data_IF_158588212281
#
_entry.id   IF_158588212281
#
_cell.length_a   1.000
_cell.length_b   1.000
_cell.length_c   1.000
_cell.angle_alpha   90.00
_cell.angle_beta   90.00
_cell.angle_gamma   90.00
#
_symmetry.space_group_name_H-M   'P 1'
#
loop_
_entity.id
_entity.type
_entity.pdbx_description
1 polymer ?
#
# COMPACT_ATOMS: atom_id res chain seq x y z
N UNK A 1 6.78 -27.60 -0.67
CA UNK A 1 5.86 -28.10 0.06
C UNK A 1 4.37 -28.10 -0.24
N UNK A 2 4.08 -28.68 -1.00
CA UNK A 2 2.44 -28.66 -1.15
C UNK A 2 1.20 -27.59 -0.80
N UNK A 3 1.25 -26.81 -0.29
CA UNK A 3 0.36 -25.79 0.34
C UNK A 3 -0.43 -24.67 -0.87
N UNK A 4 -0.05 -24.70 -1.54
CA UNK A 4 -0.92 -23.87 -3.05
C UNK A 4 -2.01 -25.41 -3.45
N UNK A 5 -1.64 -26.31 -3.45
CA UNK A 5 -2.67 -27.41 -3.68
C UNK A 5 -3.93 -27.72 -3.17
N UNK A 6 -3.89 -27.31 -1.21
CA UNK A 6 -4.71 -27.63 -0.22
C UNK A 6 -5.28 -26.25 -0.01
N UNK A 7 -5.11 -25.34 -0.60
CA UNK A 7 -6.10 -23.96 -0.48
C UNK A 7 -7.03 -24.17 -1.86
N UNK A 8 -7.08 -24.75 -2.72
CA UNK A 8 -7.19 -24.60 -4.07
C UNK A 8 -8.14 -26.03 -4.06
N UNK A 9 -8.31 -27.09 -3.55
CA UNK A 9 -8.94 -28.28 -4.01
C UNK A 9 -10.03 -29.21 -2.97
N UNK A 10 -10.21 -28.49 -1.62
CA UNK A 10 -11.18 -29.14 -0.55
C UNK A 10 -12.14 -28.44 -0.48
N UNK A 11 -13.65 -29.10 0.76
CA UNK A 11 -14.80 -28.62 0.94
C UNK A 11 -14.03 -27.47 1.58
N UNK A 12 -14.97 -26.31 1.74
CA UNK A 12 -14.92 -25.09 2.53
C UNK A 12 -13.73 -24.22 2.91
N UNK A 13 -13.48 -23.50 1.80
CA UNK A 13 -11.96 -22.33 2.35
C UNK A 13 -11.70 -21.97 3.50
N UNK A 14 -12.87 -21.93 3.86
CA UNK A 14 -13.25 -20.93 5.34
C UNK A 14 -12.36 -22.34 6.26
N UNK A 15 -12.31 -23.19 6.17
CA UNK A 15 -11.74 -24.21 7.51
C UNK A 15 -10.14 -24.37 7.05
N UNK A 16 -9.73 -24.28 5.48
CA UNK A 16 -8.41 -23.77 5.56
C UNK A 16 -7.54 -22.45 5.40
N UNK A 17 -8.79 -21.31 5.70
CA UNK A 17 -7.84 -20.40 6.05
C UNK A 17 -7.74 -19.99 7.89
N UNK A 18 -8.96 -20.53 8.71
CA UNK A 18 -8.82 -21.09 9.86
C UNK A 18 -7.58 -21.48 10.49
N UNK A 19 -7.60 -23.28 9.83
CA UNK A 19 -6.34 -23.90 9.99
C UNK A 19 -5.00 -23.22 9.55
N UNK A 20 -5.38 -22.64 8.87
CA UNK A 20 -3.96 -21.72 8.30
C UNK A 20 -3.68 -20.89 9.33
N UNK A 21 -4.25 -20.11 9.63
CA UNK A 21 -4.32 -18.89 11.04
C UNK A 21 -3.59 -19.54 12.20
N UNK A 22 -4.51 -20.70 12.51
CA UNK A 22 -4.25 -21.83 13.73
C UNK A 22 -2.51 -22.32 13.68
N UNK A 23 -2.30 -22.58 12.27
CA UNK A 23 -1.18 -23.12 12.40
C UNK A 23 0.15 -21.45 12.28
N UNK A 24 0.22 -21.05 11.80
CA UNK A 24 0.55 -19.74 11.48
C UNK A 24 0.66 -18.99 13.37
N UNK A 25 -0.30 -19.06 14.43
CA UNK A 25 -0.20 -18.42 15.08
C UNK A 25 0.90 -19.39 16.38
N UNK A 26 0.75 -20.94 16.02
CA UNK A 26 1.65 -21.73 16.79
C UNK A 26 3.15 -21.73 16.12
N UNK A 27 3.33 -21.54 14.96
CA UNK A 27 4.47 -21.94 14.39
C UNK A 27 5.17 -20.36 13.56
N UNK A 28 4.80 -19.20 13.61
CA UNK A 28 5.48 -18.12 12.85
C UNK A 28 6.90 -18.27 12.80
N UNK A 29 7.57 -18.11 13.60
CA UNK A 29 8.86 -18.40 13.43
C UNK A 29 9.43 -19.24 12.29
N UNK A 30 9.14 -20.44 12.05
CA UNK A 30 9.10 -20.84 11.40
C UNK A 30 8.86 -20.43 9.51
N UNK A 31 7.89 -19.92 10.09
CA UNK A 31 7.58 -19.33 7.85
C UNK A 31 8.87 -18.00 7.71
N UNK A 32 9.38 -17.55 8.87
CA UNK A 32 10.19 -16.28 8.29
C UNK A 32 11.84 -17.15 8.42
N UNK A 33 12.07 -17.79 8.18
CA UNK A 33 13.37 -18.58 8.50
C UNK A 33 13.60 -19.29 6.94
N UNK A 34 14.90 -19.39 6.54
CA UNK A 34 14.35 -20.40 5.20
C UNK A 34 15.15 -21.67 6.23
N UNK A 35 14.22 -22.66 5.61
CA UNK A 35 14.16 -24.29 5.89
C UNK A 35 15.14 -24.71 4.96
N UNK A 36 15.84 -26.00 5.80
CA UNK A 36 16.57 -27.09 4.94
C UNK A 36 15.84 -27.70 3.64
N UNK A 37 16.88 -26.89 2.14
CA UNK A 37 16.43 -27.37 1.12
C UNK A 37 15.32 -26.38 0.44
N UNK A 38 15.04 -25.36 1.18
CA UNK A 38 14.12 -23.83 0.18
C UNK A 38 15.36 -23.06 0.45
N UNK A 39 15.15 -21.78 -1.24
CA UNK A 39 16.06 -20.97 -1.27
C UNK A 39 15.76 -19.93 -0.41
N UNK A 40 14.24 -19.07 -0.25
CA UNK A 40 14.42 -18.36 0.59
C UNK A 40 13.06 -19.08 1.78
N UNK A 41 12.50 -17.93 2.81
CA UNK A 41 12.13 -17.81 3.98
C UNK A 41 10.53 -18.19 2.98
N UNK A 42 9.59 -19.21 3.58
CA UNK A 42 8.20 -19.41 2.70
C UNK A 42 7.40 -17.72 2.68
N UNK A 43 7.57 -17.11 4.02
CA UNK A 43 6.72 -15.66 3.75
C UNK A 43 7.16 -14.81 2.72
N UNK A 44 8.23 -15.26 2.06
CA UNK A 44 8.05 -14.25 0.78
C UNK A 44 8.53 -14.85 -0.56
N UNK A 45 7.93 -16.58 -0.34
CA UNK A 45 7.27 -17.09 -2.18
C UNK A 45 6.03 -16.72 -1.66
N UNK A 46 5.34 -17.14 -0.29
CA UNK A 46 3.97 -16.75 0.17
C UNK A 46 3.56 -14.78 -0.83
N UNK A 47 4.57 -14.08 -0.10
CA UNK A 47 4.07 -12.77 -0.34
C UNK A 47 4.18 -12.12 -1.86
N UNK A 48 5.17 -13.11 -2.75
CA UNK A 48 5.29 -12.89 -4.08
C UNK A 48 4.29 -13.39 -4.81
N UNK A 49 3.59 -14.53 -4.09
CA UNK A 49 2.01 -14.97 -4.81
C UNK A 49 0.71 -14.80 -4.35
N UNK A 50 0.50 -14.03 -3.55
CA UNK A 50 -0.17 -13.10 -2.85
C UNK A 50 -1.38 -13.14 -3.74
N UNK A 51 -1.51 -12.14 -4.80
CA UNK A 51 -2.61 -11.75 -6.10
C UNK A 51 -2.99 -13.17 -6.36
N UNK A 52 -2.18 -14.18 -6.60
CA UNK A 52 -2.88 -15.83 -7.22
C UNK A 52 -3.30 -16.17 -6.12
N UNK A 53 -2.66 -16.44 -4.81
CA UNK A 53 -3.23 -17.24 -3.79
C UNK A 53 -4.70 -16.32 -3.12
N UNK A 54 -4.87 -15.05 -2.98
CA UNK A 54 -6.26 -14.55 -2.56
C UNK A 54 -7.25 -14.62 -3.66
N UNK A 55 -6.80 -14.83 -4.99
CA UNK A 55 -7.95 -14.88 -6.04
C UNK A 55 -8.81 -15.37 -6.12
N UNK A 56 -9.05 -16.65 -5.75
CA UNK A 56 -10.03 -17.58 -5.61
C UNK A 56 -10.99 -17.43 -3.84
N UNK A 57 -10.72 -16.66 -3.30
CA UNK A 57 -11.04 -16.43 -1.62
C UNK A 57 -11.92 -15.34 -1.59
N UNK A 58 -12.98 -15.52 -0.82
CA UNK A 58 -14.38 -14.72 -0.24
C UNK A 58 -13.69 -13.72 0.70
N UNK A 59 -14.19 -12.42 0.51
CA UNK A 59 -13.89 -11.25 1.75
C UNK A 59 -13.42 -11.93 2.89
N UNK A 60 -14.11 -12.39 3.82
CA UNK A 60 -13.93 -12.97 5.21
C UNK A 60 -12.65 -13.52 5.04
N UNK A 61 -12.82 -14.85 4.07
CA UNK A 61 -11.18 -15.63 3.82
C UNK A 61 -10.28 -14.97 3.20
N UNK A 62 -10.10 -13.94 2.86
CA UNK A 62 -8.98 -12.72 2.59
C UNK A 62 -8.46 -11.96 3.65
N UNK A 63 -10.03 -11.29 4.64
CA UNK A 63 -9.05 -11.14 5.98
C UNK A 63 -8.49 -12.45 6.80
N UNK A 64 -9.04 -13.04 6.98
CA UNK A 64 -7.87 -14.16 8.00
C UNK A 64 -6.97 -15.01 7.43
N UNK A 65 -6.95 -14.97 5.91
CA UNK A 65 -5.58 -15.04 5.45
C UNK A 65 -4.40 -14.05 5.59
N UNK A 66 -4.91 -13.10 5.13
CA UNK A 66 -3.97 -11.91 5.91
C UNK A 66 -3.56 -11.57 7.24
N UNK A 67 -4.68 -11.88 8.08
CA UNK A 67 -4.28 -11.60 9.74
C UNK A 67 -3.08 -12.95 9.88
N UNK A 68 -3.54 -14.14 9.31
CA UNK A 68 -2.29 -15.12 9.42
C UNK A 68 -0.85 -14.71 8.71
N UNK A 69 -0.92 -13.90 7.45
CA UNK A 69 0.56 -13.48 6.82
C UNK A 69 1.11 -12.28 8.26
N UNK A 70 -0.12 -11.51 8.47
CA UNK A 70 0.23 -10.40 9.49
C UNK A 70 1.48 -11.38 10.68
N UNK A 71 0.86 -12.51 11.26
CA UNK A 71 1.56 -12.87 12.32
C UNK A 71 2.88 -13.46 11.83
N UNK A 72 3.11 -14.43 10.92
CA UNK A 72 4.56 -14.08 10.30
C UNK A 72 5.37 -12.91 9.73
N UNK A 73 5.01 -12.03 9.77
CA UNK A 73 5.43 -10.58 9.45
C UNK A 73 5.88 -10.34 10.93
N UNK A 74 5.69 -10.19 11.82
CA UNK A 74 5.71 -9.54 13.38
C UNK A 74 6.20 -10.58 13.82
N UNK A 75 6.72 -11.83 13.31
CA UNK A 75 8.41 -12.69 13.35
C UNK A 75 9.18 -12.45 12.96
N UNK A 76 9.26 -11.75 11.52
CA UNK A 76 10.24 -11.64 10.75
C UNK A 76 11.00 -10.08 11.31
N UNK A 77 12.62 -10.41 12.19
CA UNK A 77 13.59 -9.62 12.55
C UNK A 77 14.07 -8.82 11.36
N UNK A 78 13.79 -8.94 9.74
CA UNK A 78 14.96 -8.67 9.11
C UNK A 78 13.74 -7.59 8.58
N UNK A 79 13.80 -6.66 8.85
CA UNK A 79 13.00 -5.73 8.14
C UNK A 79 12.83 -5.49 6.72
N UNK A 80 13.91 -5.95 6.10
CA UNK A 80 14.20 -5.61 4.49
C UNK A 80 12.82 -6.97 3.95
N UNK A 81 12.79 -7.96 4.88
CA UNK A 81 12.02 -9.17 4.17
C UNK A 81 10.68 -9.09 4.71
N UNK A 82 10.10 -7.58 5.00
CA UNK A 82 8.75 -7.64 4.93
C UNK A 82 8.38 -7.25 3.70
N UNK A 83 6.68 -7.40 3.77
CA UNK A 83 5.95 -7.23 2.35
C UNK A 83 6.52 -6.42 1.10
N UNK A 84 7.07 -6.96 0.30
CA UNK A 84 7.24 -6.50 -1.02
C UNK A 84 8.41 -5.09 -0.89
N UNK A 85 9.20 -4.98 0.52
CA UNK A 85 9.78 -4.40 0.54
C UNK A 85 11.20 -4.26 -0.29
N UNK A 86 11.83 -5.15 -0.76
CA UNK A 86 12.66 -5.68 -1.62
C UNK A 86 12.31 -4.85 -3.02
N UNK A 87 11.43 -5.27 -3.78
CA UNK A 87 10.86 -4.64 -5.22
C UNK A 87 10.50 -3.13 -4.62
N UNK A 88 10.03 -2.58 -3.91
CA UNK A 88 10.00 -1.06 -3.50
C UNK A 88 11.19 -0.21 -3.67
N UNK A 89 12.34 -1.11 -2.75
CA UNK A 89 13.11 -0.59 -2.06
C UNK A 89 14.01 -0.81 -3.76
N UNK A 90 14.25 -1.50 -4.46
CA UNK A 90 15.07 -1.43 -5.82
C UNK A 90 14.05 -0.63 -6.99
N UNK A 91 13.13 -0.42 -6.71
CA UNK A 91 12.38 0.52 -8.01
C UNK A 91 12.77 1.87 -7.04
N UNK A 92 12.43 2.26 -5.92
CA UNK A 92 13.21 3.54 -5.37
C UNK A 92 14.67 3.83 -5.71
N UNK A 93 15.64 2.95 -5.68
CA UNK A 93 17.23 3.07 -6.05
C UNK A 93 17.14 3.24 -6.86
N UNK A 94 16.35 2.26 -8.50
CA UNK A 94 16.26 2.93 -9.59
C UNK A 94 15.92 4.40 -9.64
N UNK A 95 14.91 4.91 -8.97
CA UNK A 95 14.03 6.25 -9.61
C UNK A 95 15.17 7.31 -8.58
N UNK A 96 16.16 6.84 -7.78
CA UNK A 96 17.13 7.60 -7.35
C UNK A 96 18.12 8.03 -8.51
N UNK A 97 18.64 7.30 -9.31
CA UNK A 97 19.41 7.33 -10.60
C UNK A 97 18.67 7.92 -11.54
N UNK A 98 17.57 7.58 -12.23
CA UNK A 98 17.04 8.68 -13.25
C UNK A 98 15.07 8.47 -12.39
N UNK A 99 14.80 9.47 -12.07
CA UNK A 99 13.48 9.68 -12.25
C UNK A 99 12.38 9.37 -13.30
N UNK A 100 13.18 9.45 -14.57
CA UNK A 100 12.52 8.79 -15.82
C UNK A 100 12.20 7.34 -15.81
N UNK A 101 12.72 6.55 -14.63
CA UNK A 101 12.46 5.22 -14.61
C UNK A 101 10.89 4.90 -14.11
N UNK A 102 10.68 5.89 -13.15
CA UNK A 102 9.18 6.58 -12.64
C UNK A 102 8.20 6.10 -13.75
N UNK A 103 8.51 6.76 -14.94
CA UNK A 103 7.47 7.19 -16.01
C UNK A 103 7.20 6.59 -16.91
N UNK A 104 7.81 5.13 -16.78
CA UNK A 104 7.70 3.55 -17.66
C UNK A 104 6.22 2.81 -17.45
N UNK A 105 5.62 2.41 -17.92
CA UNK A 105 3.98 2.21 -17.89
C UNK A 105 4.11 0.85 -17.00
N UNK A 106 4.97 -0.51 -17.08
CA UNK A 106 5.13 -0.99 -16.78
C UNK A 106 5.83 -0.53 -15.09
N UNK A 107 6.89 -0.20 -14.95
CA UNK A 107 6.97 0.20 -13.58
C UNK A 107 5.89 0.77 -12.69
N UNK A 108 5.16 1.43 -13.36
CA UNK A 108 4.05 2.37 -12.73
C UNK A 108 2.88 1.33 -12.31
N UNK A 109 2.43 0.40 -13.39
CA UNK A 109 1.44 -1.00 -12.65
C UNK A 109 2.69 -1.59 -11.66
N UNK A 110 3.45 -2.38 -12.07
CA UNK A 110 4.33 -2.71 -10.16
C UNK A 110 4.22 -1.59 -8.93
N UNK A 111 4.30 -0.06 -9.28
CA UNK A 111 4.10 0.47 -7.88
C UNK A 111 2.89 0.49 -7.67
N UNK A 112 1.45 0.40 -8.66
CA UNK A 112 0.16 0.46 -8.69
C UNK A 112 -0.14 -1.34 -7.32
N UNK A 113 0.61 -1.77 -8.30
CA UNK A 113 0.54 -3.42 -6.81
C UNK A 113 0.75 -3.58 -6.07
N UNK A 114 2.13 -3.05 -5.75
CA UNK A 114 2.65 -2.88 -4.70
C UNK A 114 1.97 -2.46 -3.79
N UNK A 115 1.27 -0.66 -3.70
CA UNK A 115 0.05 -0.09 -3.01
C UNK A 115 -0.96 -1.05 -2.78
N UNK A 116 -1.29 -1.46 -3.92
CA UNK A 116 -2.36 -2.38 -3.28
C UNK A 116 -2.90 -3.82 -2.80
N UNK A 117 -1.14 -4.13 -2.76
CA UNK A 117 -0.85 -5.28 -2.24
C UNK A 117 -0.72 -5.00 -0.03
N UNK A 118 -0.24 -3.69 -0.02
CA UNK A 118 0.05 -3.04 0.92
C UNK A 118 -1.43 -2.38 1.85
N UNK A 119 -2.21 -2.09 0.99
CA UNK A 119 -3.67 -1.63 1.45
C UNK A 119 -4.60 -3.05 1.88
N UNK A 120 -4.35 -3.85 1.28
CA UNK A 120 -5.07 -5.41 1.61
C UNK A 120 -4.38 -6.03 3.10
N UNK A 121 -2.71 -5.40 3.36
CA UNK A 121 -2.28 -5.97 4.87
C UNK A 121 -2.18 -5.10 5.26
N UNK A 122 -2.56 -3.80 5.11
CA UNK A 122 -2.96 -2.73 5.72
C UNK A 122 -4.41 -2.83 7.03
N UNK A 123 -5.03 -3.22 5.97
CA UNK A 123 -6.65 -3.51 6.22
C UNK A 123 -6.82 -4.63 7.08
N UNK A 124 -6.14 -5.30 7.38
CA UNK A 124 -6.11 -7.11 8.14
C UNK A 124 -5.59 -6.36 9.22
N UNK A 125 -4.05 -6.02 9.65
CA UNK A 125 -2.88 -6.13 10.24
C UNK A 125 -3.34 -5.03 11.34
N UNK A 126 -4.06 -3.75 10.68
CA UNK A 126 -3.83 -2.62 11.39
C UNK A 126 -2.96 -1.97 12.15
N UNK A 127 -2.79 -1.89 13.62
CA UNK A 127 -1.12 -1.05 13.85
C UNK A 127 -0.52 -1.59 13.95
N UNK A 128 -0.26 -3.45 13.87
CA UNK A 128 0.52 -4.43 13.52
C UNK A 128 1.15 -3.87 11.98
N UNK A 129 0.99 -3.24 11.15
CA UNK A 129 1.17 -2.80 9.98
C UNK A 129 2.12 -1.50 10.10
N UNK A 130 2.11 -0.62 11.31
CA UNK A 130 3.01 1.17 11.58
C UNK A 130 4.28 0.50 11.28
N UNK A 131 4.90 -0.69 11.34
CA UNK A 131 6.32 -0.96 11.22
C UNK A 131 6.31 -0.82 9.82
N UNK A 132 5.71 -1.59 9.06
CA UNK A 132 5.79 -1.21 7.73
C UNK A 132 5.90 -0.01 6.79
N UNK A 133 4.76 0.27 7.29
CA UNK A 133 4.16 1.37 6.04
C UNK A 133 5.13 2.78 6.44
N UNK A 134 5.80 3.09 7.47
CA UNK A 134 6.89 3.53 8.20
C UNK A 134 7.80 3.22 7.19
N UNK A 135 8.41 2.46 6.64
CA UNK A 135 9.46 1.98 6.11
C UNK A 135 9.53 2.59 4.44
N UNK A 136 7.98 2.65 3.96
CA UNK A 136 7.52 2.82 2.91
C UNK A 136 7.10 4.78 2.32
N UNK A 137 6.59 5.19 3.57
CA UNK A 137 5.89 6.49 3.68
C UNK A 137 6.47 7.33 2.90
N UNK A 138 7.41 7.59 3.00
CA UNK A 138 7.85 9.03 2.85
C UNK A 138 8.56 8.59 1.35
N UNK A 139 9.05 7.57 0.93
CA UNK A 139 9.36 7.46 -0.39
C UNK A 139 7.95 7.35 -0.87
N UNK A 140 6.95 6.61 -0.79
CA UNK A 140 5.52 6.78 -1.56
C UNK A 140 5.03 8.38 -1.43
N UNK A 141 4.99 9.05 -0.47
CA UNK A 141 4.74 10.25 -0.82
C UNK A 141 5.78 11.27 -1.83
N UNK A 142 6.49 10.98 -2.03
CA UNK A 142 7.79 11.48 -3.04
C UNK A 142 7.05 11.07 -4.37
N UNK A 143 6.65 9.69 -4.54
CA UNK A 143 6.17 9.36 -5.96
C UNK A 143 4.88 9.84 -6.43
N UNK A 144 4.13 9.85 -5.25
CA UNK A 144 2.63 10.80 -5.16
C UNK A 144 2.94 11.64 -5.58
N UNK A 145 3.38 12.53 -5.28
CA UNK A 145 3.97 14.36 -5.56
C UNK A 145 4.47 14.17 -7.28
N UNK A 146 5.31 13.16 -7.54
CA UNK A 146 6.09 13.33 -8.66
C UNK A 146 5.07 13.36 -9.57
N UNK A 147 3.64 11.95 -9.37
CA UNK A 147 3.41 11.39 -10.50
C UNK A 147 2.01 12.64 -10.50
N UNK A 148 1.94 13.30 -9.34
CA UNK A 148 0.89 14.72 -9.84
C UNK A 148 1.84 15.83 -10.63
N UNK A 149 2.98 16.46 -10.44
CA UNK A 149 3.64 17.14 -11.00
C UNK A 149 3.51 16.25 -12.76
N UNK A 150 3.36 15.53 -13.22
CA UNK A 150 3.47 14.52 -14.54
C UNK A 150 2.20 14.53 -14.93
N UNK A 151 1.03 14.43 -13.93
CA UNK A 151 -0.19 14.25 -14.36
C UNK A 151 -0.82 15.95 -15.11
N UNK A 152 -0.31 17.00 -13.99
CA UNK A 152 -0.25 18.47 -14.30
C UNK A 152 0.04 18.56 -15.68
N UNK A 153 1.67 18.52 -15.85
CA UNK A 153 2.25 18.34 -17.30
C UNK A 153 1.80 18.11 -18.37
N UNK A 154 1.42 16.92 -18.61
CA UNK A 154 0.91 15.93 -19.37
C UNK A 154 -0.74 16.53 -19.88
N UNK A 155 -1.61 16.88 -18.68
CA UNK A 155 -2.45 17.51 -19.21
C UNK A 155 -2.05 19.27 -19.84
N UNK A 156 -1.20 19.67 -19.28
CA UNK A 156 -1.10 21.06 -19.72
C UNK A 156 -0.37 20.81 -21.33
N UNK A 157 0.14 19.98 -21.97
CA UNK A 157 0.97 19.88 -22.98
C UNK A 157 0.10 19.08 -23.73
N UNK A 158 -0.48 18.18 -23.43
CA UNK A 158 -1.43 16.77 -24.36
C UNK A 158 -2.76 17.20 -25.17
N UNK A 159 -3.21 18.81 -24.74
CA UNK A 159 -4.67 19.32 -25.36
C UNK A 159 -5.82 18.59 -24.48
N UNK A 160 -6.91 18.72 -25.06
CA UNK A 160 -8.22 18.48 -24.71
C UNK A 160 -8.42 17.25 -24.08
N UNK A 161 -7.84 16.23 -25.01
CA UNK A 161 -8.37 14.54 -23.89
C UNK A 161 -6.93 14.29 -23.52
N UNK A 162 -6.12 14.97 -22.90
CA UNK A 162 -4.64 14.29 -22.44
C UNK A 162 -5.22 13.77 -20.98
N UNK A 163 -6.35 14.55 -20.10
CA UNK A 163 -6.80 14.24 -18.94
C UNK A 163 -7.51 12.13 -19.23
N UNK A 164 -8.01 11.84 -20.59
CA UNK A 164 -8.71 10.88 -20.48
C UNK A 164 -7.50 9.47 -21.14
N UNK A 165 -6.70 10.13 -21.61
CA UNK A 165 -5.56 9.12 -21.84
C UNK A 165 -5.07 8.35 -20.79
N UNK A 166 -4.77 6.81 -21.08
CA UNK A 166 -4.98 5.90 -20.60
C UNK A 166 -3.50 5.64 -19.38
N UNK A 167 -2.07 6.55 -19.62
CA UNK A 167 -1.16 6.97 -19.08
C UNK A 167 -1.92 8.04 -17.90
N UNK A 168 -2.35 9.12 -17.91
CA UNK A 168 -3.10 9.93 -16.62
C UNK A 168 -3.75 9.22 -15.87
N UNK A 169 -4.61 7.94 -16.54
CA UNK A 169 -5.62 7.40 -15.85
C UNK A 169 -4.98 6.49 -14.94
N UNK A 170 -3.74 5.83 -15.18
CA UNK A 170 -2.88 5.27 -14.51
C UNK A 170 -2.01 5.60 -13.58
N UNK A 171 -1.52 6.67 -13.79
CA UNK A 171 -1.05 7.83 -12.54
C UNK A 171 -2.21 8.27 -11.68
N UNK A 172 -3.15 8.43 -12.00
CA UNK A 172 -4.38 9.28 -11.17
C UNK A 172 -4.34 7.22 -10.19
N UNK A 173 -4.49 6.47 -10.58
CA UNK A 173 -4.88 5.32 -9.89
C UNK A 173 -3.65 4.86 -8.90
N UNK A 174 -2.52 5.07 -8.90
CA UNK A 174 -1.47 5.19 -8.30
C UNK A 174 -1.61 6.44 -6.63
N UNK A 175 -2.10 7.29 -7.91
CA UNK A 175 -1.97 8.27 -6.24
C UNK A 175 -3.33 8.17 -5.80
N UNK A 176 -4.15 7.73 -5.65
CA UNK A 176 -5.73 6.96 -5.35
C UNK A 176 -5.17 6.18 -4.14
N UNK A 177 -4.28 4.86 -4.63
CA UNK A 177 -4.10 3.43 -4.31
C UNK A 177 -2.86 4.02 -2.57
N UNK A 178 -2.12 4.80 -3.24
CA UNK A 178 -1.53 5.96 -2.06
C UNK A 178 -2.23 6.25 -1.02
N UNK A 179 -3.27 7.39 -1.15
CA UNK A 179 -4.16 7.62 -0.22
C UNK A 179 -5.29 6.49 0.45
N UNK A 180 -5.53 5.75 -0.38
CA UNK A 180 -6.11 4.92 0.36
C UNK A 180 -5.71 3.73 1.27
N UNK A 181 -4.43 3.67 0.99
CA UNK A 181 -3.34 2.96 1.74
C UNK A 181 -3.33 3.50 3.39
N UNK A 182 -2.78 4.82 3.09
CA UNK A 182 -2.37 5.61 4.17
C UNK A 182 -4.04 5.47 5.21
N UNK A 183 -5.56 5.94 4.50
CA UNK A 183 -6.74 6.06 5.01
C UNK A 183 -6.71 5.00 5.82
N UNK A 184 -6.63 3.42 4.51
CA UNK A 184 -7.29 1.83 5.51
C UNK A 184 -5.89 1.73 6.97
N UNK A 185 -4.49 2.11 6.53
CA UNK A 185 -4.15 1.65 7.96
C UNK A 185 -4.25 2.57 9.02
N UNK A 186 -4.15 4.13 9.20
CA UNK A 186 -4.98 5.21 10.02
C UNK A 186 -6.52 4.57 11.01
N UNK A 187 -7.57 3.91 9.90
CA UNK A 187 -8.49 3.64 10.10
C UNK A 187 -8.51 2.39 11.23
N UNK A 188 -7.40 1.29 10.73
CA UNK A 188 -7.31 0.30 11.48
C UNK A 188 -6.11 0.24 12.63
N UNK A 189 -5.69 1.25 12.92
CA UNK A 189 -4.91 1.65 14.41
C UNK A 189 -5.80 2.19 15.36
N UNK A 190 -4.74 1.46 15.95
CA UNK A 190 -5.67 1.91 17.53
C UNK A 190 -5.06 2.78 18.51
N UNK A 191 -3.96 3.17 18.34
CA UNK A 191 -3.01 4.83 18.34
C UNK A 191 -3.11 5.81 17.94
N UNK A 192 -4.20 6.42 17.15
CA UNK A 192 -4.42 7.04 16.06
C UNK A 192 -4.28 8.45 16.33
N UNK A 193 -3.90 8.58 17.65
CA UNK A 193 -3.59 10.17 17.60
C UNK A 193 -2.36 10.29 18.27
N UNK A 194 -1.64 9.46 18.58
CA UNK A 194 0.09 9.32 18.20
C UNK A 194 0.51 9.19 16.89
N UNK A 195 -0.43 8.11 16.26
CA UNK A 195 0.23 7.82 14.40
C UNK A 195 0.09 9.31 13.66
N UNK A 196 -1.44 9.72 13.63
CA UNK A 196 -1.78 10.87 13.20
C UNK A 196 -0.62 11.91 13.50
N UNK A 197 0.23 12.55 14.76
CA UNK A 197 1.35 13.24 14.98
C UNK A 197 2.44 12.71 14.26
N UNK A 198 2.63 11.33 13.65
CA UNK A 198 3.76 11.29 13.00
C UNK A 198 3.51 11.50 11.32
N UNK A 199 2.32 11.21 10.74
CA UNK A 199 2.18 10.81 9.69
C UNK A 199 1.71 12.06 8.80
N UNK A 200 0.62 12.53 9.58
CA UNK A 200 -0.38 13.85 9.26
C UNK A 200 0.88 15.00 8.40
N UNK A 201 1.84 15.30 9.14
CA UNK A 201 3.01 16.67 8.93
C UNK A 201 3.47 16.23 7.36
N UNK A 202 4.17 15.29 7.56
CA UNK A 202 4.65 14.71 6.06
C UNK A 202 3.86 14.72 4.93
N UNK A 203 2.36 14.67 5.09
CA UNK A 203 1.41 14.61 4.08
C UNK A 203 0.96 15.94 3.76
N UNK A 204 1.20 17.45 4.43
CA UNK A 204 1.01 18.28 4.15
C UNK A 204 1.42 19.27 3.01
N UNK A 205 2.35 19.04 2.56
CA UNK A 205 2.89 19.66 1.87
C UNK A 205 2.50 19.02 -0.13
N UNK A 206 2.90 17.34 -0.13
CA UNK A 206 2.74 16.92 -0.91
C UNK A 206 0.92 16.46 -1.24
N UNK A 207 0.18 16.28 -0.49
CA UNK A 207 -0.98 16.05 -0.65
C UNK A 207 -2.09 17.29 -0.55
N UNK A 208 -1.96 18.44 0.33
CA UNK A 208 -2.43 19.30 0.82
C UNK A 208 -1.71 20.35 -0.74
N UNK A 209 -0.76 20.42 -0.85
CA UNK A 209 -0.04 21.23 -2.03
C UNK A 209 -1.14 20.90 -3.25
N UNK A 210 -1.60 19.71 -3.65
CA UNK A 210 -2.07 19.14 -4.45
C UNK A 210 -3.87 20.02 -4.26
N UNK A 211 -4.31 19.24 -3.63
CA UNK A 211 -5.87 19.77 -2.59
C UNK A 211 -5.93 21.30 -3.03
N UNK A 212 -4.82 22.46 -2.85
CA UNK A 212 -4.97 23.89 -2.57
C UNK A 212 -4.86 24.19 -4.20
N UNK A 213 -3.99 23.46 -4.98
CA UNK A 213 -3.89 24.19 -6.59
C UNK A 213 -5.34 23.60 -7.24
N UNK A 214 -5.94 22.41 -6.86
CA UNK A 214 -6.90 21.98 -7.16
C UNK A 214 -8.34 22.62 -7.14
N UNK A 215 -8.80 23.23 -6.16
CA UNK A 215 -9.44 24.09 -5.10
C UNK A 215 -9.49 24.92 -4.55
N UNK A 216 -10.16 26.61 -5.54
CA UNK A 216 -9.99 27.51 -4.98
C UNK A 216 -10.07 28.22 -3.70
N UNK A 217 -10.78 27.16 -3.23
CA UNK A 217 -11.07 27.95 -1.40
C UNK A 217 -10.17 27.20 -0.67
N UNK A 218 -9.55 25.81 -0.71
CA UNK A 218 -8.56 25.50 0.01
C UNK A 218 -7.56 26.17 0.35
N UNK A 219 -7.27 27.31 -0.11
CA UNK A 219 -5.83 28.50 0.29
C UNK A 219 -5.84 29.15 1.46
N UNK A 220 -6.95 29.03 2.51
CA UNK A 220 -7.12 29.11 3.90
C UNK A 220 -6.31 28.76 4.50
N UNK A 221 -5.20 29.38 5.41
CA UNK A 221 -4.11 28.54 6.09
C UNK A 221 -4.68 28.31 7.61
N UNK A 222 -6.25 28.15 8.03
CA UNK A 222 -6.71 27.76 8.64
C UNK A 222 -6.59 26.51 9.09
N UNK A 223 -6.95 25.86 8.05
CA UNK A 223 -7.25 23.98 7.62
C UNK A 223 -5.51 23.56 8.60
N UNK A 224 -4.71 24.21 8.29
CA UNK A 224 -3.40 23.66 8.79
C UNK A 224 -3.39 23.13 10.24
N UNK A 225 -4.13 23.73 11.43
CA UNK A 225 -4.01 23.46 12.97
C UNK A 225 -5.25 22.45 13.07
N UNK A 226 -6.52 22.41 12.27
CA UNK A 226 -7.94 22.10 12.38
C UNK A 226 -8.05 20.49 12.00
N UNK A 227 -6.38 20.26 10.96
CA UNK A 227 -6.46 19.05 10.28
C UNK A 227 -6.01 17.76 10.84
N UNK A 228 -5.44 17.68 12.47
CA UNK A 228 -5.41 16.69 13.20
C UNK A 228 -6.68 15.88 13.30
N UNK A 229 -7.40 16.84 13.70
CA UNK A 229 -8.91 16.24 14.38
C UNK A 229 -9.74 15.95 12.91
N UNK A 230 -9.43 16.65 11.39
CA UNK A 230 -10.75 16.11 10.52
C UNK A 230 -9.91 15.25 9.85
N UNK A 231 -9.02 14.46 9.66
CA UNK A 231 -8.06 13.85 8.48
C UNK A 231 -8.73 13.15 8.05
N UNK A 232 -9.91 12.58 7.90
CA UNK A 232 -11.06 11.69 7.31
C UNK A 232 -11.76 13.12 6.50
N UNK A 233 -11.76 14.38 6.40
CA UNK A 233 -12.49 14.68 6.15
C UNK A 233 -11.37 15.71 5.23
N UNK A 234 -10.35 15.61 5.08
CA UNK A 234 -9.08 15.69 4.02
C UNK A 234 -8.98 14.88 3.38
N UNK A 235 -9.08 13.39 3.79
CA UNK A 235 -8.94 12.44 2.88
C UNK A 235 -10.06 12.85 1.43
N UNK A 236 -11.43 12.87 2.02
CA UNK A 236 -12.57 12.39 1.36
C UNK A 236 -12.40 14.13 0.36
N UNK A 237 -12.18 14.89 0.67
CA UNK A 237 -11.88 16.10 0.00
C UNK A 237 -11.11 16.10 -1.47
N UNK A 238 -9.80 15.47 -0.94
CA UNK A 238 -8.55 15.02 -1.85
C UNK A 238 -9.10 14.38 -2.54
N UNK A 239 -9.40 13.05 -1.94
CA UNK A 239 -10.25 12.10 -3.15
C UNK A 239 -11.22 12.10 -3.76
N UNK A 240 -11.84 13.10 -3.73
CA UNK A 240 -13.03 13.81 -5.06
C UNK A 240 -12.22 14.36 -5.99
N UNK A 241 -10.94 15.54 -5.30
CA UNK A 241 -10.10 16.19 -6.69
C UNK A 241 -9.26 15.31 -7.14
N UNK A 242 -8.86 14.11 -6.72
CA UNK A 242 -7.85 13.53 -7.43
C UNK A 242 -8.60 12.36 -8.19
N UNK A 243 -10.09 12.28 -8.15
CA UNK A 243 -11.04 12.00 -9.10
C UNK A 243 -11.10 12.51 -10.42
N UNK A 244 -11.58 13.64 -9.92
CA UNK A 244 -11.81 14.57 -11.51
C UNK A 244 -10.54 14.58 -12.33
#
# INVERSE_FOLDING_TARGET
>A
MQFSAVLVSGPLPDMACDTFLKIVQKCKRKFVIVQVGESEPFVSELLSGLPTTVADLEPHQIHTFYESVGHMIQAESDLQKRIHAEQWVEIIGQAHQSVDFLKDQDVIRTVLNILQTNTSAASSLGTYFLSQISLIFLDMLNVYRMYSELISSSIAEGGPYASTTSYVKLLRSVKRETLKLIETFLDKAEDQPQIGKQFVPPMMDPVLGDYARNLPDARNQKYKAAMIEDVPRIFEAVFQCTLE
#
